data_IF_908327219949
#
_entry.id   IF_908327219949
#
_cell.length_a   1.000
_cell.length_b   1.000
_cell.length_c   1.000
_cell.angle_alpha   90.00
_cell.angle_beta   90.00
_cell.angle_gamma   90.00
#
_symmetry.space_group_name_H-M   'P 1'
#
loop_
_entity.id
_entity.type
_entity.pdbx_description
1 polymer ?
#
# COMPACT_ATOMS: atom_id res chain seq x y z
N UNK A 1 47.33 -11.66 -35.16
CA UNK A 1 48.39 -11.53 -33.95
C UNK A 1 47.12 -12.23 -32.65
N UNK A 2 47.76 -12.88 -31.78
CA UNK A 2 46.30 -13.06 -30.36
C UNK A 2 47.00 -13.12 -29.87
N UNK A 3 46.29 -12.01 -28.81
CA UNK A 3 47.06 -11.67 -27.59
C UNK A 3 46.17 -12.75 -26.53
N UNK A 4 47.24 -12.92 -25.55
CA UNK A 4 46.73 -13.90 -24.67
C UNK A 4 47.15 -13.05 -23.01
N UNK A 5 46.15 -12.35 -22.15
CA UNK A 5 46.72 -11.80 -20.99
C UNK A 5 45.71 -10.87 -20.38
N UNK A 6 46.18 -10.17 -19.50
CA UNK A 6 45.39 -9.24 -18.82
C UNK A 6 45.05 -7.87 -19.34
N UNK A 7 45.55 -7.48 -20.49
CA UNK A 7 45.00 -6.38 -21.34
C UNK A 7 45.02 -6.17 -22.58
N UNK A 8 44.22 -6.06 -22.94
CA UNK A 8 44.22 -6.07 -24.63
C UNK A 8 44.24 -4.55 -25.27
N UNK A 9 45.32 -3.68 -24.50
CA UNK A 9 45.54 -2.07 -24.88
C UNK A 9 45.90 -1.96 -26.21
N UNK A 10 46.60 -3.08 -26.99
CA UNK A 10 47.46 -2.31 -28.51
C UNK A 10 47.19 -3.47 -29.49
N UNK A 11 45.37 -4.20 -29.45
CA UNK A 11 45.21 -4.35 -30.71
C UNK A 11 45.21 -4.12 -32.05
N UNK A 12 45.99 -4.71 -32.86
CA UNK A 12 46.45 -4.28 -34.17
C UNK A 12 44.85 -4.58 -35.58
N UNK A 13 44.53 -3.63 -36.31
CA UNK A 13 44.15 -4.00 -37.26
C UNK A 13 43.75 -5.30 -37.72
N UNK A 14 42.50 -6.05 -37.93
CA UNK A 14 42.30 -7.10 -38.42
C UNK A 14 42.55 -8.76 -37.06
N UNK A 15 43.29 -8.03 -36.10
CA UNK A 15 43.95 -9.24 -34.88
C UNK A 15 42.45 -9.22 -33.83
N UNK A 16 42.84 -10.15 -33.00
CA UNK A 16 41.56 -10.28 -32.24
C UNK A 16 42.34 -10.69 -30.47
N UNK A 17 42.04 -10.27 -29.29
CA UNK A 17 42.51 -10.27 -27.71
C UNK A 17 41.43 -11.47 -27.34
N UNK A 18 42.07 -11.90 -26.44
CA UNK A 18 41.09 -13.02 -25.93
C UNK A 18 41.51 -12.96 -24.32
N UNK A 19 40.51 -12.95 -23.27
CA UNK A 19 40.75 -12.38 -21.53
C UNK A 19 40.27 -13.64 -21.54
N UNK A 20 41.07 -14.26 -20.61
CA UNK A 20 40.66 -15.46 -20.01
C UNK A 20 40.17 -15.04 -18.71
N UNK A 21 39.05 -15.26 -17.67
CA UNK A 21 38.58 -14.69 -16.16
C UNK A 21 38.68 -16.36 -15.78
N UNK A 22 39.45 -16.95 -14.86
CA UNK A 22 39.22 -18.37 -14.30
C UNK A 22 39.23 -18.23 -12.99
N UNK A 23 37.10 -17.56 -12.64
CA UNK A 23 37.09 -17.26 -11.39
C UNK A 23 36.46 -19.14 -10.29
N UNK A 24 37.25 -18.81 -9.15
CA UNK A 24 36.63 -19.68 -7.99
C UNK A 24 35.63 -18.86 -6.92
N UNK A 25 35.51 -19.55 -6.08
CA UNK A 25 34.52 -18.35 -5.25
C UNK A 25 34.73 -17.65 -4.22
N UNK A 26 35.81 -16.92 -4.70
CA UNK A 26 36.16 -16.04 -3.91
C UNK A 26 35.84 -14.87 -4.51
N UNK A 27 35.40 -13.59 -3.92
CA UNK A 27 35.04 -11.91 -4.14
C UNK A 27 36.30 -11.44 -4.87
N UNK A 28 35.94 -11.13 -6.01
CA UNK A 28 36.81 -10.32 -6.92
C UNK A 28 36.51 -8.77 -6.72
N UNK A 29 37.62 -7.88 -5.79
CA UNK A 29 37.06 -6.41 -6.79
C UNK A 29 37.34 -5.99 -7.94
N UNK A 30 36.45 -4.89 -8.28
CA UNK A 30 36.46 -4.43 -9.86
C UNK A 30 37.63 -4.21 -10.22
N UNK A 31 38.06 -4.71 -11.07
CA UNK A 31 39.05 -5.00 -11.70
C UNK A 31 38.94 -4.28 -13.25
N UNK A 32 39.42 -2.91 -13.59
CA UNK A 32 39.11 -2.25 -14.73
C UNK A 32 40.21 -2.40 -15.50
N UNK A 33 40.36 -2.68 -16.84
CA UNK A 33 40.92 -3.13 -17.94
C UNK A 33 40.75 -2.18 -19.39
N UNK A 34 41.93 -2.10 -19.64
CA UNK A 34 42.12 -1.19 -21.27
C UNK A 34 41.76 -1.88 -22.35
N UNK A 35 40.62 -1.96 -23.54
CA UNK A 35 40.85 -2.76 -24.79
C UNK A 35 40.80 -1.73 -25.64
N UNK A 36 41.73 -1.69 -26.08
CA UNK A 36 42.04 -0.54 -27.49
C UNK A 36 42.58 -1.22 -28.69
N UNK A 37 42.14 -0.64 -29.91
CA UNK A 37 42.92 -1.24 -31.22
C UNK A 37 44.11 -0.28 -31.45
N UNK A 38 45.39 -0.28 -32.11
CA UNK A 38 45.44 0.98 -32.49
C UNK A 38 45.43 2.18 -32.94
N UNK A 39 44.22 1.95 -33.68
CA UNK A 39 43.56 2.55 -34.13
C UNK A 39 42.03 3.05 -33.89
N UNK A 40 42.12 2.43 -32.62
CA UNK A 40 40.70 2.92 -32.20
C UNK A 40 40.67 3.70 -30.81
N UNK A 41 39.83 4.31 -30.13
CA UNK A 41 39.89 5.14 -28.75
C UNK A 41 39.82 3.89 -27.66
N UNK A 42 40.17 4.11 -26.58
CA UNK A 42 40.71 3.47 -25.80
C UNK A 42 39.25 2.51 -25.06
N UNK A 43 38.56 1.55 -24.69
CA UNK A 43 37.19 1.29 -24.22
C UNK A 43 37.81 0.84 -22.94
N UNK A 44 37.38 0.82 -21.88
CA UNK A 44 37.42 0.32 -20.09
C UNK A 44 36.29 -0.57 -20.28
N UNK A 45 36.82 -2.04 -19.79
CA UNK A 45 36.19 -3.08 -19.51
C UNK A 45 36.60 -3.33 -17.88
N UNK A 46 35.32 -3.92 -16.92
CA UNK A 46 35.26 -4.30 -15.70
C UNK A 46 35.24 -5.35 -15.61
N UNK A 47 35.47 -6.14 -14.67
CA UNK A 47 35.41 -7.69 -13.88
C UNK A 47 35.23 -7.54 -12.26
N UNK A 48 33.89 -8.17 -11.93
CA UNK A 48 33.71 -8.14 -10.80
C UNK A 48 32.97 -9.49 -10.13
N UNK A 49 34.02 -10.13 -8.79
CA UNK A 49 32.51 -11.00 -8.55
C UNK A 49 32.71 -10.29 -7.22
N UNK A 50 31.18 -9.96 -6.79
CA UNK A 50 30.74 -9.64 -5.54
C UNK A 50 30.54 -11.03 -4.35
N UNK A 51 30.83 -10.23 -3.24
CA UNK A 51 29.82 -11.63 -2.41
C UNK A 51 28.39 -11.29 -2.56
N UNK A 52 27.78 -12.49 -2.68
CA UNK A 52 26.33 -12.92 -2.62
C UNK A 52 26.07 -11.69 -1.53
N UNK A 53 24.20 -11.70 -1.23
CA UNK A 53 23.99 -10.90 -0.64
C UNK A 53 23.52 -11.49 0.79
N UNK A 54 23.42 -11.25 2.15
CA UNK A 54 22.76 -11.97 2.65
C UNK A 54 21.38 -11.24 3.74
N UNK A 55 20.67 -12.54 3.86
CA UNK A 55 19.35 -11.96 4.68
C UNK A 55 19.79 -12.24 6.22
N UNK A 56 19.29 -11.09 7.33
CA UNK A 56 19.41 -11.92 8.55
C UNK A 56 18.07 -11.42 9.50
N UNK A 57 16.83 -10.46 9.02
CA UNK A 57 15.69 -10.60 9.14
C UNK A 57 14.82 -10.25 8.64
N UNK A 58 13.24 -9.94 9.21
CA UNK A 58 12.52 -9.36 8.87
C UNK A 58 11.70 -8.76 9.54
N UNK A 59 11.00 -7.42 9.91
CA UNK A 59 10.11 -7.07 10.44
C UNK A 59 8.80 -6.17 10.01
N UNK A 60 7.56 -6.66 10.08
CA UNK A 60 7.22 -7.88 11.76
C UNK A 60 7.69 -9.08 10.60
N UNK A 61 8.00 -10.42 11.53
CA UNK A 61 8.32 -11.46 11.12
C UNK A 61 6.77 -12.60 10.74
N UNK A 62 5.35 -12.01 10.70
CA UNK A 62 3.88 -12.81 10.70
C UNK A 62 3.12 -11.63 10.24
N UNK A 63 2.23 -12.28 9.53
CA UNK A 63 1.35 -11.42 8.88
C UNK A 63 0.35 -12.03 8.02
N UNK A 64 -1.48 -11.13 8.04
CA UNK A 64 -2.45 -11.82 7.53
C UNK A 64 -2.22 -12.75 6.53
N UNK A 65 -2.64 -14.03 5.88
CA UNK A 65 -3.17 -14.79 4.94
C UNK A 65 -3.11 -14.03 3.62
N UNK A 66 -4.20 -12.82 3.44
CA UNK A 66 -4.34 -11.73 2.54
C UNK A 66 -3.45 -11.42 2.36
N UNK A 67 -2.18 -11.07 3.01
CA UNK A 67 -1.16 -10.56 2.66
C UNK A 67 -1.18 -8.81 2.69
N UNK A 68 -0.40 -8.13 2.15
CA UNK A 68 -0.90 -6.59 2.20
C UNK A 68 0.00 -6.18 3.05
N UNK A 69 1.05 -7.11 4.16
CA UNK A 69 1.64 -6.28 5.18
C UNK A 69 2.76 -6.01 4.76
N UNK A 70 3.32 -4.49 5.08
CA UNK A 70 4.63 -4.39 4.63
C UNK A 70 5.42 -4.55 5.64
N UNK A 71 6.81 -5.13 5.16
CA UNK A 71 7.68 -5.38 5.94
C UNK A 71 9.24 -4.82 5.20
N UNK A 72 9.90 -4.99 6.65
CA UNK A 72 11.33 -4.63 6.28
C UNK A 72 12.19 -5.37 6.36
N UNK A 73 13.28 -6.07 5.68
CA UNK A 73 14.39 -6.86 5.24
C UNK A 73 15.39 -6.29 5.57
N UNK A 74 15.91 -7.18 6.25
CA UNK A 74 17.53 -6.46 6.82
C UNK A 74 18.93 -7.47 6.43
N UNK A 75 20.05 -7.17 6.20
CA UNK A 75 20.88 -7.83 5.44
C UNK A 75 21.94 -7.25 5.53
N UNK A 76 22.79 -7.77 4.20
CA UNK A 76 24.02 -6.94 3.17
C UNK A 76 23.73 -7.31 1.98
N UNK A 77 24.69 -6.73 1.12
CA UNK A 77 24.74 -6.58 -0.35
C UNK A 77 23.68 -6.45 -0.93
N UNK A 78 22.77 -6.14 -0.38
CA UNK A 78 21.19 -5.52 -0.82
C UNK A 78 20.70 -4.80 -1.97
N UNK A 79 21.60 -3.68 -2.33
CA UNK A 79 21.53 -2.70 -3.42
C UNK A 79 21.53 -3.46 -4.32
N UNK A 80 20.69 -3.04 -5.28
CA UNK A 80 19.74 -3.79 -6.59
C UNK A 80 19.17 -4.34 -6.27
N UNK A 81 18.35 -5.10 -5.25
CA UNK A 81 18.05 -6.10 -5.08
C UNK A 81 16.93 -5.81 -6.46
N UNK A 82 16.42 -7.32 -7.16
CA UNK A 82 15.67 -7.35 -8.36
C UNK A 82 13.96 -8.21 -7.73
N UNK A 83 14.23 -9.10 -6.67
CA UNK A 83 12.65 -9.38 -6.59
C UNK A 83 13.05 -10.21 -4.81
N UNK A 84 12.10 -10.29 -4.55
CA UNK A 84 11.62 -10.60 -3.23
C UNK A 84 10.77 -11.52 -2.99
N UNK A 85 10.69 -13.04 -2.71
CA UNK A 85 9.55 -13.53 -2.87
C UNK A 85 9.42 -14.32 -1.60
N UNK A 86 7.80 -14.96 -1.24
CA UNK A 86 7.85 -15.84 -0.05
C UNK A 86 7.11 -17.05 -0.49
N UNK A 87 7.78 -17.68 -0.14
CA UNK A 87 7.43 -19.71 -0.53
C UNK A 87 7.58 -19.44 -2.12
N UNK A 88 8.13 -18.32 -2.84
CA UNK A 88 8.17 -18.53 -4.24
C UNK A 88 7.29 -17.45 -4.44
N UNK A 89 6.33 -16.99 -4.40
CA UNK A 89 5.32 -15.82 -4.78
C UNK A 89 5.97 -14.62 -4.22
N UNK A 90 5.63 -13.80 -5.70
CA UNK A 90 6.42 -12.08 -5.57
C UNK A 90 6.27 -11.71 -4.63
N UNK A 91 6.68 -10.73 -3.86
CA UNK A 91 6.44 -9.84 -3.18
C UNK A 91 5.67 -8.98 -3.78
N UNK A 92 5.44 -7.33 -3.68
CA UNK A 92 4.95 -6.29 -4.03
C UNK A 92 5.37 -5.11 -3.32
N UNK A 93 5.85 -4.38 -4.13
CA UNK A 93 6.59 -2.65 -3.21
C UNK A 93 8.21 -3.10 -2.74
N UNK A 94 8.71 -4.14 -3.83
CA UNK A 94 10.13 -4.21 -3.46
C UNK A 94 10.97 -2.94 -3.88
N UNK A 95 11.58 -2.40 -2.72
CA UNK A 95 12.41 -0.59 -2.57
C UNK A 95 13.67 -1.03 -1.61
N UNK A 96 14.57 -0.98 -2.49
CA UNK A 96 15.89 -1.02 -1.95
C UNK A 96 15.91 0.66 -0.92
N UNK A 97 16.23 0.44 -0.10
CA UNK A 97 17.14 2.07 1.29
C UNK A 97 17.94 1.72 1.05
N UNK A 98 18.79 1.10 1.34
CA UNK A 98 20.33 1.03 1.29
C UNK A 98 20.50 -0.46 1.24
N UNK A 99 22.04 -0.73 1.18
CA UNK A 99 22.86 -1.84 0.55
C UNK A 99 22.54 -2.94 1.99
N UNK A 100 21.98 -2.02 3.29
CA UNK A 100 21.35 -3.33 4.17
C UNK A 100 19.90 -3.85 4.19
N UNK A 101 18.87 -2.69 4.07
CA UNK A 101 17.73 -2.18 4.16
C UNK A 101 17.27 -2.51 3.10
N UNK A 102 15.50 -3.65 3.06
CA UNK A 102 15.04 -3.57 1.33
C UNK A 102 13.25 -3.29 2.50
N UNK A 103 12.91 -2.74 1.58
CA UNK A 103 11.46 -2.84 2.50
C UNK A 103 10.43 -3.62 1.03
N UNK A 104 9.21 -4.55 1.44
CA UNK A 104 8.45 -4.60 0.39
C UNK A 104 7.29 -5.34 1.49
N UNK A 105 6.25 -5.52 0.25
CA UNK A 105 4.64 -5.82 0.72
C UNK A 105 4.68 -7.49 0.58
N UNK A 106 4.04 -8.01 1.22
CA UNK A 106 4.01 -9.18 1.22
C UNK A 106 2.88 -10.14 0.34
N UNK A 107 2.75 -10.97 -0.49
CA UNK A 107 1.58 -11.44 -0.93
C UNK A 107 0.73 -12.20 -0.25
N UNK A 108 -0.32 -12.34 -1.00
CA UNK A 108 -1.32 -13.55 -0.68
C UNK A 108 -0.61 -14.64 -0.08
N UNK A 109 -1.06 -15.42 0.39
CA UNK A 109 -0.36 -16.35 1.10
C UNK A 109 -1.12 -17.63 1.77
N UNK A 110 -1.40 -18.70 1.93
CA UNK A 110 -2.06 -19.69 3.07
C UNK A 110 -0.92 -19.98 4.21
N UNK A 111 -1.76 -19.57 4.99
CA UNK A 111 -1.32 -19.82 6.40
C UNK A 111 0.00 -20.72 6.77
N UNK A 112 0.83 -20.42 7.44
CA UNK A 112 2.34 -21.18 7.31
C UNK A 112 3.27 -20.76 7.23
N UNK A 113 4.52 -21.38 8.08
CA UNK A 113 5.77 -20.46 8.51
C UNK A 113 6.15 -20.94 6.53
N UNK A 114 7.19 -19.84 5.95
CA UNK A 114 7.89 -19.56 4.78
C UNK A 114 8.82 -18.99 4.66
N UNK A 115 9.70 -19.57 3.86
CA UNK A 115 10.69 -18.66 3.43
C UNK A 115 11.26 -17.29 2.66
N UNK A 116 11.66 -16.92 2.82
CA UNK A 116 11.95 -15.54 2.23
C UNK A 116 12.94 -15.60 1.41
N UNK A 117 13.08 -14.99 -0.17
CA UNK A 117 14.52 -14.62 -0.72
C UNK A 117 14.10 -13.40 -1.18
N UNK A 118 15.49 -13.18 -1.37
CA UNK A 118 15.90 -11.91 -1.97
C UNK A 118 16.92 -12.39 -3.12
N UNK A 119 16.37 -11.85 -4.40
CA UNK A 119 17.55 -11.73 -5.51
C UNK A 119 18.37 -10.48 -5.24
N UNK A 120 19.46 -10.47 -6.14
CA UNK A 120 20.53 -9.34 -6.14
C UNK A 120 21.31 -9.96 -7.12
N UNK A 121 21.92 -8.66 -8.25
CA UNK A 121 22.88 -9.41 -9.06
C UNK A 121 23.95 -9.41 -9.13
N UNK A 122 24.23 -9.27 -7.01
CA UNK A 122 25.68 -10.04 -6.45
C UNK A 122 25.23 -11.43 -5.99
N UNK A 123 24.29 -11.73 -6.03
CA UNK A 123 23.56 -13.38 -6.08
C UNK A 123 22.44 -13.55 -4.84
N UNK A 124 21.67 -14.52 -4.78
CA UNK A 124 20.35 -14.04 -3.97
C UNK A 124 20.42 -15.14 -2.48
N UNK A 125 19.74 -14.69 -1.71
CA UNK A 125 19.52 -14.69 -0.19
C UNK A 125 18.23 -15.53 0.50
N UNK A 126 18.61 -16.36 1.12
CA UNK A 126 17.32 -16.53 1.98
C UNK A 126 17.43 -16.80 3.36
N UNK A 127 16.39 -16.03 4.02
CA UNK A 127 15.92 -16.23 5.24
C UNK A 127 15.06 -17.52 5.68
N UNK A 128 15.63 -18.50 5.90
CA UNK A 128 14.58 -20.07 6.16
C UNK A 128 13.61 -19.43 7.30
N UNK A 129 12.44 -19.96 6.59
CA UNK A 129 11.23 -19.92 8.24
C UNK A 129 11.46 -18.54 8.74
N UNK A 130 11.10 -17.71 7.54
CA UNK A 130 11.88 -15.81 7.99
C UNK A 130 10.18 -15.10 7.98
N UNK A 131 8.88 -15.95 7.71
CA UNK A 131 8.20 -15.26 7.90
C UNK A 131 6.54 -16.40 8.19
N UNK A 132 5.59 -16.06 8.78
CA UNK A 132 4.96 -16.83 9.26
C UNK A 132 3.19 -15.99 8.89
N UNK A 133 2.81 -16.41 7.57
CA UNK A 133 1.50 -16.34 7.61
C UNK A 133 0.35 -16.93 8.61
N UNK A 134 -0.40 -15.58 8.90
CA UNK A 134 -1.29 -16.25 10.30
C UNK A 134 -2.68 -16.27 9.64
N UNK A 135 -3.78 -16.57 9.90
CA UNK A 135 -5.23 -16.56 9.10
C UNK A 135 -5.65 -15.48 9.43
N UNK A 136 -6.30 -14.78 8.49
CA UNK A 136 -6.88 -13.39 8.76
C UNK A 136 -7.79 -13.07 8.98
N UNK A 137 -7.69 -12.23 10.01
CA UNK A 137 -8.20 -11.89 11.35
C UNK A 137 -8.56 -10.30 11.61
N UNK A 138 -9.99 -9.92 12.72
CA UNK A 138 -9.69 -8.61 12.70
C UNK A 138 -8.77 -8.41 13.49
N UNK A 139 -8.79 -6.80 13.22
CA UNK A 139 -7.33 -6.26 13.76
C UNK A 139 -5.97 -6.09 13.66
N UNK A 140 -5.76 -7.23 12.22
CA UNK A 140 -4.46 -7.32 12.48
C UNK A 140 -4.20 -6.28 11.08
N UNK A 141 -2.57 -5.81 10.99
CA UNK A 141 -2.46 -4.69 10.17
C UNK A 141 -2.70 -5.13 8.81
N UNK A 142 -3.00 -4.43 7.60
CA UNK A 142 -2.48 -5.08 6.64
C UNK A 142 -3.07 -3.53 5.56
N UNK A 143 -2.75 -3.65 4.45
CA UNK A 143 -2.64 -2.75 3.15
C UNK A 143 -3.49 -1.08 3.58
N UNK A 144 -2.11 -1.23 4.69
CA UNK A 144 -1.90 0.72 4.95
C UNK A 144 -3.02 0.70 6.30
N UNK A 145 -3.76 0.19 6.36
CA UNK A 145 -4.64 0.06 7.78
C UNK A 145 -4.90 -1.11 8.90
N UNK A 146 -6.17 -1.10 9.26
CA UNK A 146 -6.50 -2.42 9.74
C UNK A 146 -7.76 -3.60 9.72
N UNK A 147 -7.70 -4.80 9.84
CA UNK A 147 -8.44 -5.75 8.81
C UNK A 147 -9.64 -4.98 10.01
N UNK A 148 -10.86 -4.34 9.25
CA UNK A 148 -11.91 -4.61 10.16
C UNK A 148 -13.03 -4.83 9.68
N UNK A 149 -13.65 -5.30 8.76
CA UNK A 149 -14.71 -6.10 8.36
C UNK A 149 -14.27 -7.61 7.25
N UNK A 150 -15.08 -8.55 7.89
CA UNK A 150 -14.73 -9.88 6.97
C UNK A 150 -16.11 -10.33 6.77
N UNK A 151 -17.12 -9.21 6.12
CA UNK A 151 -18.19 -9.81 5.75
C UNK A 151 -18.85 -10.31 4.22
N UNK A 152 -17.61 -9.98 3.25
CA UNK A 152 -17.60 -10.82 1.49
C UNK A 152 -18.23 -9.49 0.88
N UNK A 153 -17.58 -9.73 -0.08
CA UNK A 153 -17.70 -8.45 -1.66
C UNK A 153 -16.99 -7.20 -0.89
N UNK A 154 -17.78 -6.45 -1.05
CA UNK A 154 -17.73 -4.69 -0.97
C UNK A 154 -17.75 -4.76 0.89
N UNK A 155 -17.84 -5.43 1.65
CA UNK A 155 -17.84 -5.52 3.56
C UNK A 155 -16.84 -5.79 3.69
N UNK A 156 -16.15 -6.96 2.82
CA UNK A 156 -14.63 -6.97 3.73
C UNK A 156 -13.44 -5.50 3.65
N UNK A 157 -13.27 -4.80 4.51
CA UNK A 157 -12.99 -3.55 4.84
C UNK A 157 -11.34 -3.31 5.99
N UNK A 158 -10.52 -2.73 4.93
CA UNK A 158 -9.72 -1.87 5.86
C UNK A 158 -9.87 -0.85 6.79
N UNK A 159 -9.95 -0.54 7.34
CA UNK A 159 -10.27 0.95 8.35
C UNK A 159 -8.99 1.68 8.23
N UNK A 160 -8.77 2.95 8.20
CA UNK A 160 -7.83 3.94 8.48
C UNK A 160 -6.98 3.31 9.84
N UNK A 161 -6.41 3.81 10.40
CA UNK A 161 -5.62 3.58 11.67
C UNK A 161 -5.97 4.65 13.06
N UNK A 162 -6.12 5.70 12.46
CA UNK A 162 -6.35 7.00 13.25
C UNK A 162 -7.53 7.47 12.34
N UNK A 163 -8.37 8.21 12.92
CA UNK A 163 -9.09 9.45 12.47
C UNK A 163 -8.97 10.56 11.64
N UNK A 164 -9.16 10.13 10.10
CA UNK A 164 -8.80 11.23 8.96
C UNK A 164 -9.56 12.44 9.59
N UNK A 165 -10.31 13.07 9.90
CA UNK A 165 -10.88 14.30 10.55
C UNK A 165 -11.79 14.20 11.70
N UNK A 166 -11.55 15.58 11.68
CA UNK A 166 -12.41 15.88 13.72
C UNK A 166 -12.79 17.11 13.26
N UNK A 167 -14.03 16.89 13.45
CA UNK A 167 -15.18 18.79 13.35
C UNK A 167 -15.17 19.12 12.17
N UNK A 168 -15.57 17.41 11.39
CA UNK A 168 -16.12 17.97 9.60
C UNK A 168 -17.25 17.75 9.13
N UNK A 169 -18.00 18.93 8.40
CA UNK A 169 -19.18 18.53 8.05
C UNK A 169 -19.58 17.35 7.20
N UNK A 170 -20.93 17.05 7.18
CA UNK A 170 -20.78 16.32 5.35
C UNK A 170 -20.41 16.81 4.30
N UNK A 171 -21.06 17.75 4.10
CA UNK A 171 -20.95 18.79 3.38
C UNK A 171 -22.06 19.06 2.22
N UNK A 172 -22.39 19.86 1.41
CA UNK A 172 -23.55 19.44 0.11
C UNK A 172 -24.98 19.91 1.24
N UNK A 173 -24.93 20.71 2.26
CA UNK A 173 -26.35 21.40 2.66
C UNK A 173 -27.14 21.55 1.61
N UNK A 174 -28.35 21.31 1.27
CA UNK A 174 -29.65 21.79 0.61
C UNK A 174 -29.24 21.32 -0.55
N UNK A 175 -28.57 20.00 -0.67
CA UNK A 175 -28.24 18.99 -2.12
C UNK A 175 -28.41 17.40 -1.64
N UNK A 176 -29.36 17.37 -2.78
CA UNK A 176 -29.12 15.61 -2.47
C UNK A 176 -28.50 14.96 -3.66
N UNK A 177 -27.53 15.01 -3.26
CA UNK A 177 -26.50 13.86 -4.11
C UNK A 177 -27.16 12.54 -4.46
N UNK A 178 -27.80 11.92 -3.61
CA UNK A 178 -28.78 10.39 -4.51
C UNK A 178 -28.18 9.44 -3.64
N UNK A 179 -27.27 9.51 -2.64
CA UNK A 179 -26.46 8.34 -1.99
C UNK A 179 -27.34 7.43 -0.85
N UNK A 180 -28.84 8.08 -0.96
CA UNK A 180 -30.06 7.59 -0.36
C UNK A 180 -30.36 5.97 -0.14
N UNK A 181 -29.73 5.61 -1.46
CA UNK A 181 -30.13 4.06 -1.78
C UNK A 181 -28.66 3.54 -1.25
N UNK A 182 -27.63 4.05 -1.85
CA UNK A 182 -26.19 3.05 -1.45
C UNK A 182 -25.51 2.37 -0.23
N UNK A 183 -26.56 1.96 0.15
CA UNK A 183 -26.21 1.53 2.09
C UNK A 183 -25.17 0.93 2.73
N UNK A 184 -24.48 -0.11 1.49
CA UNK A 184 -23.84 -1.03 1.14
C UNK A 184 -22.47 -0.83 0.93
N UNK A 185 -22.60 0.43 0.00
CA UNK A 185 -21.21 0.59 -1.10
C UNK A 185 -20.90 2.13 -1.05
N UNK A 186 -20.08 2.34 0.21
CA UNK A 186 -19.29 3.41 0.58
C UNK A 186 -17.98 4.00 -0.26
N UNK A 187 -17.73 3.26 -1.46
CA UNK A 187 -17.04 3.26 -2.65
C UNK A 187 -18.00 4.47 -3.38
N UNK A 188 -18.53 3.86 -3.81
CA UNK A 188 -19.73 4.62 -5.02
C UNK A 188 -20.13 5.41 -4.58
N UNK A 189 -20.53 5.38 -3.23
CA UNK A 189 -21.33 6.97 -2.65
C UNK A 189 -20.07 8.18 -2.21
N UNK A 190 -18.90 7.93 -1.72
CA UNK A 190 -18.20 8.73 -1.89
C UNK A 190 -17.72 9.20 -3.15
N UNK A 191 -17.64 8.26 -4.11
CA UNK A 191 -17.49 8.60 -5.73
C UNK A 191 -19.09 10.05 -5.67
N UNK A 192 -19.88 9.30 -5.85
CA UNK A 192 -21.11 10.34 -6.33
C UNK A 192 -20.68 11.86 -5.56
N UNK A 193 -20.73 12.12 -4.33
CA UNK A 193 -20.38 12.87 -3.11
C UNK A 193 -19.42 13.87 -3.58
N UNK A 194 -18.45 13.47 -3.93
CA UNK A 194 -17.11 14.23 -4.64
C UNK A 194 -17.65 14.97 -6.28
N UNK A 195 -18.21 14.04 -6.98
CA UNK A 195 -18.46 14.11 -8.32
C UNK A 195 -19.60 15.63 -7.92
N UNK A 196 -20.28 15.44 -7.18
CA UNK A 196 -21.14 16.55 -6.74
C UNK A 196 -20.81 17.76 -5.92
N UNK A 197 -19.98 17.77 -5.14
CA UNK A 197 -19.61 18.85 -4.31
C UNK A 197 -18.28 19.57 -4.78
N UNK A 198 -17.42 18.34 -5.62
CA UNK A 198 -15.97 19.16 -6.24
C UNK A 198 -15.87 19.43 -7.73
N UNK A 199 -16.65 18.19 -8.32
CA UNK A 199 -16.58 18.49 -9.75
C UNK A 199 -17.67 18.86 -10.06
N UNK A 200 -18.79 19.41 -9.79
CA UNK A 200 -19.99 20.03 -9.77
C UNK A 200 -20.77 19.12 -10.78
N UNK A 201 -20.86 17.77 -10.62
CA UNK A 201 -21.35 16.64 -11.83
C UNK A 201 -22.62 16.41 -11.18
N UNK A 202 -23.83 16.74 -11.81
CA UNK A 202 -25.12 16.08 -10.99
C UNK A 202 -26.35 17.51 -11.05
N UNK A 203 -27.40 17.28 -10.52
CA UNK A 203 -28.53 17.85 -10.44
C UNK A 203 -28.24 19.01 -9.30
N UNK A 204 -28.11 20.48 -9.03
CA UNK A 204 -27.96 20.97 -7.97
C UNK A 204 -26.79 21.46 -7.57
N UNK A 205 -25.77 20.28 -8.04
CA UNK A 205 -24.46 20.72 -7.16
C UNK A 205 -23.89 21.70 -7.70
N UNK A 206 -23.14 22.72 -7.14
CA UNK A 206 -22.06 23.76 -7.09
C UNK A 206 -20.77 23.69 -8.08
N UNK A 207 -21.08 24.53 -8.73
CA UNK A 207 -19.77 24.76 -10.11
C UNK A 207 -18.74 24.07 -9.13
N UNK A 208 -17.69 23.46 -10.50
CA UNK A 208 -16.53 22.66 -9.86
C UNK A 208 -15.69 23.47 -9.30
N UNK A 209 -14.85 23.21 -8.16
CA UNK A 209 -13.73 23.64 -7.59
C UNK A 209 -14.54 24.79 -6.97
N UNK A 210 -15.76 24.84 -6.31
CA UNK A 210 -16.41 25.53 -5.43
C UNK A 210 -16.17 25.10 -3.97
N UNK A 211 -16.11 23.53 -3.52
CA UNK A 211 -16.03 23.07 -2.36
C UNK A 211 -14.85 22.28 -2.51
N UNK A 212 -13.83 22.50 -1.78
CA UNK A 212 -12.23 22.05 -1.79
C UNK A 212 -12.78 20.48 -1.09
N UNK A 213 -12.46 19.35 -1.08
CA UNK A 213 -12.41 17.97 -0.96
C UNK A 213 -11.81 17.65 0.30
N UNK A 214 -10.84 18.57 0.83
CA UNK A 214 -10.41 18.88 2.30
C UNK A 214 -11.51 19.41 3.35
N UNK A 215 -12.73 19.44 2.68
CA UNK A 215 -13.59 20.28 3.61
C UNK A 215 -15.18 19.74 4.30
N UNK A 216 -14.79 18.38 3.47
CA UNK A 216 -15.95 17.54 3.76
C UNK A 216 -15.77 16.09 3.81
N UNK A 217 -16.51 15.40 4.76
CA UNK A 217 -16.67 13.89 5.08
C UNK A 217 -15.83 13.11 3.93
N UNK A 218 -16.71 12.81 2.94
CA UNK A 218 -16.51 11.88 1.93
C UNK A 218 -15.34 12.37 0.63
N UNK A 219 -14.90 13.87 0.91
CA UNK A 219 -13.66 14.66 0.34
C UNK A 219 -12.36 14.12 1.04
N UNK A 220 -12.40 13.99 2.02
CA UNK A 220 -11.39 13.68 2.58
C UNK A 220 -10.84 12.16 2.70
N UNK A 221 -11.79 11.58 2.81
CA UNK A 221 -11.45 10.19 2.32
C UNK A 221 -11.50 9.60 1.10
N UNK A 222 -11.85 10.44 -0.12
CA UNK A 222 -11.28 10.43 -1.32
C UNK A 222 -9.63 10.34 -1.58
N UNK A 223 -8.91 11.75 -0.63
CA UNK A 223 -7.78 11.98 -0.91
C UNK A 223 -6.94 11.73 0.27
N UNK A 224 -7.39 10.61 0.98
CA UNK A 224 -6.76 10.44 1.86
C UNK A 224 -5.60 9.16 0.97
N UNK A 225 -4.35 8.93 1.71
CA UNK A 225 -3.21 8.15 1.61
C UNK A 225 -2.34 7.54 2.31
N UNK A 226 -2.16 6.46 2.50
CA UNK A 226 -1.54 6.13 3.63
C UNK A 226 -0.48 4.92 2.43
N UNK A 227 1.03 5.31 3.03
CA UNK A 227 1.58 4.06 2.26
C UNK A 227 1.71 2.17 3.21
N UNK A 228 2.38 1.24 3.05
CA UNK A 228 2.55 0.15 3.39
C UNK A 228 2.92 -0.49 4.34
N UNK A 229 3.64 0.95 4.84
CA UNK A 229 4.81 1.20 6.24
C UNK A 229 3.29 2.29 7.59
N UNK A 230 2.28 2.56 7.21
CA UNK A 230 1.55 3.35 7.87
C UNK A 230 1.55 5.00 7.71
N UNK A 231 3.08 4.97 6.97
CA UNK A 231 3.25 6.87 7.04
C UNK A 231 1.70 7.45 6.30
N UNK A 232 1.34 8.76 6.60
CA UNK A 232 0.24 9.76 5.80
C UNK A 232 0.69 10.87 5.75
N UNK A 233 0.93 11.53 4.86
CA UNK A 233 0.86 11.23 3.49
C UNK A 233 1.86 10.27 3.40
N UNK A 234 1.36 9.28 2.20
CA UNK A 234 2.20 8.18 1.97
C UNK A 234 3.49 9.05 1.26
N UNK A 235 4.59 8.22 1.74
CA UNK A 235 6.25 8.79 1.49
C UNK A 235 6.78 8.14 -0.16
N UNK A 236 7.87 8.98 -0.58
CA UNK A 236 8.46 8.45 -1.83
C UNK A 236 8.61 7.31 -1.86
N UNK A 237 8.40 6.57 -3.02
CA UNK A 237 9.11 4.98 -2.87
C UNK A 237 8.16 3.92 -2.51
N UNK A 238 7.43 4.51 -1.91
CA UNK A 238 6.54 2.93 -1.44
C UNK A 238 5.27 2.94 -2.17
N UNK A 239 4.51 1.98 -1.95
CA UNK A 239 3.22 1.80 -2.34
C UNK A 239 1.86 2.68 -1.73
N UNK A 240 1.62 3.40 -2.23
CA UNK A 240 0.49 4.40 -1.66
C UNK A 240 -1.07 3.64 -1.95
N UNK A 241 -1.76 3.54 -0.93
CA UNK A 241 -3.21 2.84 -1.11
C UNK A 241 -3.72 4.82 -0.98
N UNK A 242 -4.51 4.52 -1.70
CA UNK A 242 -5.31 5.68 -2.21
C UNK A 242 -6.67 5.89 -2.64
N UNK A 243 -7.03 4.59 -2.51
CA UNK A 243 -8.66 3.86 -2.61
C UNK A 243 -9.69 4.46 -1.72
N UNK A 244 -9.34 4.85 -0.96
CA UNK A 244 -10.12 5.49 0.22
C UNK A 244 -11.20 5.71 -0.13
N UNK A 245 -12.54 5.61 1.02
CA UNK A 245 -13.47 5.93 1.11
C UNK A 245 -14.78 6.44 2.44
N UNK A 246 -15.82 7.13 2.32
CA UNK A 246 -16.57 7.05 3.43
C UNK A 246 -17.34 5.91 3.77
N UNK A 247 -17.30 4.94 4.57
CA UNK A 247 -17.89 3.78 4.54
C UNK A 247 -19.69 4.41 4.44
N UNK A 248 -20.17 3.76 3.55
CA UNK A 248 -21.91 3.79 3.54
C UNK A 248 -22.96 3.35 4.84
N UNK A 249 -23.85 3.83 5.51
CA UNK A 249 -24.41 3.88 6.11
C UNK A 249 -26.09 3.47 6.16
N UNK A 250 -26.72 2.46 6.62
CA UNK A 250 -27.71 2.32 6.84
C UNK A 250 -27.88 0.77 8.00
N UNK A 251 -28.42 0.89 9.10
CA UNK A 251 -27.70 -0.37 9.73
C UNK A 251 -29.16 -0.61 10.05
N UNK A 252 -30.26 -0.87 9.88
CA UNK A 252 -31.32 -2.10 9.61
C UNK A 252 -30.63 -3.05 9.33
N UNK A 253 -29.46 -3.51 8.75
CA UNK A 253 -29.39 -4.95 8.88
C UNK A 253 -27.72 -4.30 8.60
N UNK A 254 -27.34 -5.45 9.59
CA UNK A 254 -25.51 -6.19 9.87
C UNK A 254 -24.92 -5.91 9.02
N UNK A 255 -25.20 -5.77 7.62
CA UNK A 255 -24.45 -5.19 6.27
C UNK A 255 -23.96 -3.56 6.16
N UNK A 256 -24.11 -3.04 7.04
CA UNK A 256 -23.45 -1.37 6.82
C UNK A 256 -22.30 -1.55 7.23
N UNK A 257 -21.43 -1.14 5.87
CA UNK A 257 -20.37 -0.67 6.84
C UNK A 257 -19.73 -0.24 7.89
N UNK A 258 -20.31 1.27 8.31
CA UNK A 258 -19.99 1.75 9.47
C UNK A 258 -20.85 1.33 10.76
N UNK A 259 -21.87 0.23 10.18
CA UNK A 259 -22.06 -0.86 12.24
C UNK A 259 -20.84 -2.00 11.72
N UNK A 260 -20.43 -2.31 10.75
CA UNK A 260 -19.16 -3.00 10.71
C UNK A 260 -17.58 -2.50 11.74
N UNK A 261 -17.60 -1.23 11.60
CA UNK A 261 -16.66 -0.81 12.17
C UNK A 261 -16.93 -0.38 13.85
N UNK A 262 -18.43 0.15 14.05
CA UNK A 262 -18.52 -0.03 15.31
C UNK A 262 -18.55 -1.18 15.78
N UNK A 263 -18.96 -2.37 15.09
CA UNK A 263 -19.35 -3.74 16.08
C UNK A 263 -17.63 -4.24 16.79
N UNK A 264 -16.73 -4.04 15.41
CA UNK A 264 -15.26 -4.43 15.71
C UNK A 264 -14.20 -3.25 16.20
N UNK A 265 -14.86 -2.02 16.62
CA UNK A 265 -14.07 -0.77 17.09
C UNK A 265 -12.92 -1.29 17.94
N UNK A 266 -13.73 -2.55 18.85
CA UNK A 266 -12.37 -2.21 19.56
C UNK A 266 -11.07 -3.43 19.76
N UNK A 267 -11.61 -4.20 18.30
CA UNK A 267 -10.62 -4.75 17.56
C UNK A 267 -9.34 -3.69 16.85
N UNK A 268 -10.06 -3.14 16.03
CA UNK A 268 -9.59 -2.40 14.95
C UNK A 268 -8.41 -0.99 15.76
N UNK A 269 -9.16 -0.57 17.04
CA UNK A 269 -8.79 0.79 18.01
C UNK A 269 -8.66 2.20 17.37
N UNK A 270 -7.88 2.96 17.78
CA UNK A 270 -8.15 4.59 17.65
C UNK A 270 -9.44 4.94 17.56
N UNK A 271 -10.58 4.31 17.86
CA UNK A 271 -11.83 5.21 18.07
C UNK A 271 -12.03 5.91 19.16
N UNK A 272 -12.25 7.06 18.86
CA UNK A 272 -13.57 8.09 20.31
C UNK A 272 -14.88 7.87 20.71
N UNK A 273 -14.85 7.78 21.44
CA UNK A 273 -16.58 7.56 21.71
C UNK A 273 -17.23 8.60 21.30
N UNK A 274 -17.33 9.10 20.12
CA UNK A 274 -17.75 10.26 19.34
C UNK A 274 -19.09 9.83 18.08
N UNK A 275 -19.29 10.56 17.46
CA UNK A 275 -20.31 10.92 16.27
C UNK A 275 -19.20 10.48 15.02
N UNK A 276 -19.56 9.61 13.70
CA UNK A 276 -18.73 9.19 12.41
C UNK A 276 -19.81 9.41 11.60
N UNK A 277 -19.34 9.67 10.48
CA UNK A 277 -20.18 9.92 9.37
C UNK A 277 -20.12 8.97 8.50
N UNK A 278 -21.31 8.20 8.08
CA UNK A 278 -21.68 7.50 6.87
C UNK A 278 -21.31 8.42 5.71
N UNK A 279 -21.30 7.61 4.68
CA UNK A 279 -21.58 8.66 2.90
C UNK A 279 -22.69 8.64 2.70
N UNK A 280 -23.74 8.42 3.55
CA UNK A 280 -25.48 7.61 2.69
C UNK A 280 -26.28 8.92 3.62
N UNK A 281 -26.63 9.37 2.90
CA UNK A 281 -27.99 10.41 3.05
C UNK A 281 -29.02 9.61 3.59
N UNK A 282 -29.76 10.74 4.75
CA UNK A 282 -30.96 10.38 4.85
C UNK A 282 -32.49 10.19 3.92
N UNK A 283 -32.56 8.97 3.75
CA UNK A 283 -33.83 9.20 2.31
C UNK A 283 -35.12 10.34 2.44
N UNK A 284 -35.15 10.21 4.15
CA UNK A 284 -36.55 11.17 4.56
C UNK A 284 -35.94 13.00 4.40
N UNK A 285 -35.25 12.79 4.95
CA UNK A 285 -34.44 14.49 4.09
C UNK A 285 -33.15 14.61 3.91
N UNK A 286 -32.66 14.02 2.14
CA UNK A 286 -31.61 13.87 1.94
C UNK A 286 -30.81 15.06 1.81
N UNK A 287 -31.45 16.56 0.94
CA UNK A 287 -30.87 17.59 0.93
C UNK A 287 -30.50 18.12 2.75
N UNK A 288 -30.53 18.03 3.26
CA UNK A 288 -30.61 18.71 5.02
C UNK A 288 -29.11 17.41 5.89
N UNK A 289 -29.97 15.87 5.62
CA UNK A 289 -29.31 15.13 6.66
C UNK A 289 -28.79 14.01 6.29
N UNK A 290 -27.77 13.76 7.28
CA UNK A 290 -27.11 12.32 6.59
C UNK A 290 -26.92 11.34 7.96
N UNK A 291 -26.97 9.91 7.26
CA UNK A 291 -26.77 8.68 8.40
C UNK A 291 -24.85 9.05 9.58
N UNK A 292 -25.30 9.29 10.77
CA UNK A 292 -23.92 8.70 11.76
C UNK A 292 -24.61 7.89 12.67
N UNK A 293 -22.98 7.63 13.05
CA UNK A 293 -23.15 6.50 13.69
C UNK A 293 -22.24 6.62 15.36
N UNK A 294 -22.89 7.38 16.41
CA UNK A 294 -22.63 7.05 17.72
C UNK A 294 -21.70 6.26 18.56
N UNK A 295 -20.73 5.99 18.89
CA UNK A 295 -19.80 4.61 18.93
C UNK A 295 -19.52 4.30 20.57
N UNK A 296 -20.61 4.99 21.28
CA UNK A 296 -20.87 5.12 22.18
C UNK A 296 -22.49 5.00 22.84
N UNK A 297 -23.13 4.90 21.80
CA UNK A 297 -24.47 4.81 22.25
C UNK A 297 -25.58 4.00 21.39
N UNK A 298 -25.78 4.76 20.12
CA UNK A 298 -27.04 4.56 19.24
C UNK A 298 -26.52 5.08 17.58
N UNK A 299 -27.48 4.88 16.53
CA UNK A 299 -27.35 5.07 15.02
C UNK A 299 -28.54 6.77 15.46
N UNK A 300 -27.86 7.56 14.38
CA UNK A 300 -29.12 8.80 14.18
C UNK A 300 -28.63 9.52 12.64
N UNK A 301 -29.84 9.86 12.29
CA UNK A 301 -29.66 11.10 11.10
C UNK A 301 -29.35 12.48 11.80
N UNK A 302 -28.31 13.29 11.19
CA UNK A 302 -28.24 14.63 11.82
C UNK A 302 -27.97 15.45 10.71
N UNK A 303 -28.39 16.87 10.90
CA UNK A 303 -28.27 17.78 9.56
C UNK A 303 -26.93 17.67 9.00
N UNK A 304 -26.37 17.67 7.69
CA UNK A 304 -25.08 17.76 6.89
C UNK A 304 -24.03 19.09 7.34
N UNK A 305 -24.50 20.05 8.08
CA UNK A 305 -24.26 20.92 8.66
C UNK A 305 -23.16 20.31 9.83
N UNK A 306 -23.26 20.00 10.80
CA UNK A 306 -23.26 19.03 11.79
C UNK A 306 -21.47 18.64 11.61
N UNK A 307 -20.80 18.47 13.03
CA UNK A 307 -19.24 18.60 12.87
C UNK A 307 -19.27 17.33 13.56
N UNK A 308 -18.41 16.09 12.91
CA UNK A 308 -18.47 14.67 13.18
C UNK A 308 -16.74 14.54 12.79
N UNK A 309 -16.37 12.75 13.03
CA UNK A 309 -15.44 12.64 12.98
C UNK A 309 -15.20 11.44 11.52
N UNK A 310 -14.51 11.23 10.86
CA UNK A 310 -14.64 10.88 9.78
C UNK A 310 -13.18 9.59 9.52
N UNK A 311 -14.02 8.54 9.67
CA UNK A 311 -13.12 7.26 9.96
C UNK A 311 -13.11 6.82 8.09
N UNK A 312 -11.94 6.74 7.09
CA UNK A 312 -11.89 6.15 6.03
C UNK A 312 -11.55 4.63 5.80
N UNK A 313 -12.46 4.05 5.25
CA UNK A 313 -12.25 2.38 4.58
C UNK A 313 -12.00 2.50 3.24
N UNK A 314 -11.73 1.04 3.22
CA UNK A 314 -11.11 0.69 1.89
C UNK A 314 -11.28 -0.71 1.38
N UNK A 315 -11.89 -1.16 0.58
CA UNK A 315 -12.09 -2.97 0.04
C UNK A 315 -10.74 -3.64 0.00
N UNK A 316 -11.08 -4.51 0.32
CA UNK A 316 -10.15 -5.44 0.27
C UNK A 316 -10.50 -6.76 -0.01
N UNK A 317 -9.93 -8.20 -0.78
CA UNK A 317 -10.37 -9.24 -1.04
C UNK A 317 -9.10 -10.43 -0.44
N UNK A 318 -9.81 -11.07 0.87
CA UNK A 318 -8.65 -11.82 1.54
C UNK A 318 -8.46 -12.82 0.70
N UNK A 319 -7.31 -13.99 1.20
CA UNK A 319 -7.63 -15.21 -0.12
C UNK A 319 -8.54 -16.00 1.03
N UNK A 320 -9.25 -17.04 0.25
CA UNK A 320 -10.14 -18.07 1.10
C UNK A 320 -9.38 -19.32 1.32
#
# INVERSE_FOLDING_TARGET
MTETGNTCANVPPGSSCTLTFTPDNTVVPQTNFTIQGTNTSALTAAIAIESGSTLTGINPNSGTASGGVGVTLTGTGLTDATAVTFDGDPATDVHVVDSTTVTAVTPPHVAGVVDVVIETPAGGATLTNGFTYVATELGQSAFGGTIACLNGGLNNLIAATDDNGIDIPWGGSGIAVGTSAGTIDGESNTTAIVDCLTNGIGAGCPPPGTIDENTYAAGICSIYSVDSLGHSPCELGNTCYDDWFLPAGNNTLPSGQLNCLNTNRDEIGGFEPAQYWSSTEDAGQPEDAAWAYIFSFFETSNFKTAEFRVRCVRAFTPLL
#
